data_IF_965767789451
#
_entry.id   IF_965767789451
#
_cell.length_a   1.000
_cell.length_b   1.000
_cell.length_c   1.000
_cell.angle_alpha   90.00
_cell.angle_beta   90.00
_cell.angle_gamma   90.00
#
_symmetry.space_group_name_H-M   'P 1'
#
loop_
_entity.id
_entity.type
_entity.pdbx_description
1 polymer ?
#
# COMPACT_ATOMS: atom_id res chain seq x y z
N UNK A 1 -24.68 2.85 0.87
CA UNK A 1 -24.07 3.67 0.94
C UNK A 1 -22.72 3.40 0.69
N UNK A 2 -21.52 3.81 -0.20
CA UNK A 2 -20.06 3.31 0.31
C UNK A 2 -19.89 4.66 0.96
N UNK A 3 -18.43 4.35 1.46
CA UNK A 3 -17.63 5.17 2.38
C UNK A 3 -16.04 4.59 1.79
N UNK A 4 -15.37 5.98 1.91
CA UNK A 4 -14.43 5.66 1.74
C UNK A 4 -13.13 5.37 3.15
N UNK A 5 -12.82 4.51 2.88
CA UNK A 5 -11.71 3.89 4.35
C UNK A 5 -10.34 3.58 4.12
N UNK A 6 -9.35 3.60 4.80
CA UNK A 6 -8.46 3.88 4.56
C UNK A 6 -7.81 3.03 6.18
N UNK A 7 -6.96 2.35 5.86
CA UNK A 7 -5.94 1.50 6.78
C UNK A 7 -4.36 1.55 6.62
N UNK A 8 -3.65 1.79 7.65
CA UNK A 8 -2.15 1.58 7.29
C UNK A 8 -1.64 1.74 8.51
N UNK A 9 -0.90 0.14 8.53
CA UNK A 9 -0.41 0.23 9.79
C UNK A 9 -0.76 -0.42 10.60
N UNK A 10 -1.52 -0.90 10.29
CA UNK A 10 -2.53 -1.72 11.63
C UNK A 10 -3.95 -0.77 12.10
N UNK A 11 -4.23 0.31 11.92
CA UNK A 11 -4.93 1.35 12.07
C UNK A 11 -6.00 1.55 10.77
N UNK A 12 -7.41 1.61 11.54
CA UNK A 12 -8.26 2.13 10.06
C UNK A 12 -8.80 3.36 10.36
N UNK A 13 -9.18 3.88 9.75
CA UNK A 13 -9.89 5.15 9.47
C UNK A 13 -10.11 5.58 8.33
N UNK A 14 -10.58 7.27 8.13
CA UNK A 14 -10.43 7.75 6.94
C UNK A 14 -9.31 8.15 6.48
N UNK A 15 -9.23 8.92 5.34
CA UNK A 15 -7.82 9.87 4.81
C UNK A 15 -7.74 11.41 5.33
N UNK A 16 -8.32 11.27 5.69
CA UNK A 16 -8.50 12.58 6.48
C UNK A 16 -8.12 12.68 8.46
N UNK A 17 -8.35 11.10 8.39
CA UNK A 17 -7.51 10.82 9.93
C UNK A 17 -6.67 10.18 10.11
N UNK A 18 -5.86 9.66 9.49
CA UNK A 18 -4.77 8.79 9.31
C UNK A 18 -3.70 9.55 9.00
N UNK A 19 -2.52 9.46 9.50
CA UNK A 19 -1.32 10.25 9.20
C UNK A 19 -0.52 9.25 8.51
N UNK A 20 0.35 10.00 8.26
CA UNK A 20 1.45 9.49 7.19
C UNK A 20 2.93 10.35 8.50
N UNK A 21 4.15 9.82 8.26
CA UNK A 21 5.24 10.62 8.55
C UNK A 21 5.69 11.17 7.60
N UNK A 22 6.57 12.28 7.93
CA UNK A 22 6.80 13.01 6.79
C UNK A 22 7.81 13.06 6.13
N UNK A 23 8.84 11.75 6.61
CA UNK A 23 9.86 11.48 6.21
C UNK A 23 9.45 10.37 5.54
N UNK A 24 8.36 9.79 4.65
CA UNK A 24 8.16 8.73 4.44
C UNK A 24 8.48 8.54 2.96
N UNK A 25 9.40 8.15 2.09
CA UNK A 25 10.10 8.00 0.78
C UNK A 25 9.52 8.08 -0.11
N UNK A 26 7.68 7.20 -0.21
CA UNK A 26 6.90 7.49 -0.91
C UNK A 26 6.33 9.00 -0.98
N UNK A 27 6.06 9.46 0.02
CA UNK A 27 5.77 11.27 0.28
C UNK A 27 6.78 12.04 -0.69
N UNK A 28 7.73 11.65 0.15
CA UNK A 28 9.04 12.84 -0.29
C UNK A 28 9.59 12.83 -1.65
N UNK A 29 10.25 11.02 -2.12
CA UNK A 29 10.63 11.04 -3.46
C UNK A 29 9.96 10.05 -3.95
N UNK A 30 8.86 9.98 -4.21
CA UNK A 30 7.86 9.21 -5.12
C UNK A 30 8.25 7.66 -4.57
N UNK A 31 8.84 7.34 -3.69
CA UNK A 31 9.48 6.11 -3.67
C UNK A 31 8.73 5.09 -3.07
N UNK A 32 7.66 4.51 -3.96
CA UNK A 32 7.00 3.59 -3.87
C UNK A 32 5.89 2.91 -4.72
N UNK A 33 4.74 1.80 -4.68
CA UNK A 33 4.57 1.12 -6.37
C UNK A 33 2.74 1.17 -5.27
N UNK A 34 2.23 1.42 -6.24
CA UNK A 34 0.52 1.47 -6.23
C UNK A 34 0.12 0.16 -7.17
N UNK A 35 -1.25 0.00 -6.79
CA UNK A 35 -2.09 -0.72 -7.47
C UNK A 35 -3.59 -0.31 -7.61
N UNK A 36 -4.06 -0.38 -8.85
CA UNK A 36 -5.66 0.05 -8.27
C UNK A 36 -6.65 -1.23 -8.93
N UNK A 37 -7.20 -1.74 -7.56
CA UNK A 37 -8.57 -3.13 -8.31
C UNK A 37 -9.51 -2.61 -8.56
N UNK A 38 -9.88 -3.30 -9.67
CA UNK A 38 -11.79 -3.05 -9.19
C UNK A 38 -12.44 -3.64 -8.51
N UNK A 39 -13.53 -2.73 -7.87
CA UNK A 39 -14.33 -4.13 -6.88
C UNK A 39 -15.35 -3.75 -7.31
N UNK A 40 -15.95 -5.11 -7.80
CA UNK A 40 -17.14 -5.32 -8.51
C UNK A 40 -18.00 -6.46 -7.81
N UNK A 41 -19.53 -6.08 -7.22
CA UNK A 41 -20.50 -6.10 -6.45
C UNK A 41 -19.45 -7.00 -5.13
N UNK A 42 -18.50 -6.22 -4.26
CA UNK A 42 -18.01 -7.03 -3.48
C UNK A 42 -16.65 -7.49 -4.01
N UNK A 43 -16.25 -8.25 -4.88
CA UNK A 43 -14.90 -8.65 -5.27
C UNK A 43 -14.50 -8.33 -6.51
N UNK A 44 -13.36 -8.58 -5.62
CA UNK A 44 -11.85 -7.81 -6.39
C UNK A 44 -11.30 -8.88 -7.59
N UNK A 45 -11.54 -7.59 -8.16
CA UNK A 45 -11.10 -8.17 -9.65
C UNK A 45 -9.82 -8.38 -10.37
N UNK A 46 -9.71 -9.53 -10.77
CA UNK A 46 -8.09 -9.39 -11.11
C UNK A 46 -6.74 -9.48 -10.08
N UNK A 47 -7.20 -10.02 -8.95
CA UNK A 47 -6.65 -9.69 -7.85
C UNK A 47 -4.93 -10.54 -7.79
N UNK A 48 -5.66 -11.76 -7.89
CA UNK A 48 -3.99 -12.71 -8.18
C UNK A 48 -2.97 -12.06 -9.36
N UNK A 49 -3.88 -11.25 -10.38
CA UNK A 49 -2.54 -10.80 -11.26
C UNK A 49 -1.76 -9.17 -10.71
N UNK A 50 -2.92 -8.34 -9.91
CA UNK A 50 -2.51 -7.12 -9.22
C UNK A 50 -1.56 -7.82 -8.64
N UNK A 51 -1.69 -8.17 -7.38
CA UNK A 51 -0.93 -8.77 -6.52
C UNK A 51 0.81 -9.26 -7.20
N UNK A 52 0.80 -9.97 -7.81
CA UNK A 52 1.71 -10.47 -8.98
C UNK A 52 2.79 -9.43 -9.50
N UNK A 53 1.92 -8.51 -9.85
CA UNK A 53 2.70 -7.11 -10.10
C UNK A 53 3.09 -6.62 -9.93
N UNK A 54 2.85 -6.09 -8.57
CA UNK A 54 2.79 -5.48 -7.29
C UNK A 54 4.38 -5.98 -6.70
N UNK A 55 4.20 -7.40 -6.64
CA UNK A 55 5.14 -7.73 -5.80
C UNK A 55 6.46 -7.58 -7.01
N UNK A 56 6.19 -8.20 -7.77
CA UNK A 56 7.37 -8.03 -9.49
C UNK A 56 8.12 -6.70 -9.57
N UNK A 57 7.52 -6.13 -9.14
CA UNK A 57 7.83 -4.43 -9.48
C UNK A 57 8.37 -4.29 -8.29
N UNK A 58 8.36 -4.18 -7.01
CA UNK A 58 8.88 -3.76 -5.77
C UNK A 58 10.23 -5.08 -5.77
N UNK A 59 10.62 -5.95 -6.61
CA UNK A 59 11.49 -6.69 -6.39
C UNK A 59 12.03 -6.09 -7.74
N UNK A 60 11.84 -5.86 -8.65
CA UNK A 60 12.61 -5.04 -9.91
C UNK A 60 13.23 -3.96 -9.14
N UNK A 61 12.35 -3.00 -8.09
CA UNK A 61 12.89 -1.75 -7.57
C UNK A 61 13.85 -2.17 -6.46
N UNK A 62 14.30 -3.09 -6.34
CA UNK A 62 14.62 -3.33 -4.94
C UNK A 62 14.29 -2.99 -3.63
N UNK A 63 13.05 -3.26 -3.38
CA UNK A 63 12.10 -2.72 -2.36
C UNK A 63 11.94 -4.08 -1.96
N UNK A 64 11.50 -4.31 -0.12
CA UNK A 64 10.84 -5.30 0.55
C UNK A 64 9.74 -5.68 -0.48
N UNK A 65 9.83 -6.88 0.19
CA UNK A 65 8.70 -7.96 -0.60
C UNK A 65 7.06 -7.38 -0.42
N UNK A 66 6.35 -6.90 -0.84
CA UNK A 66 4.65 -6.26 0.01
C UNK A 66 4.29 -8.22 0.70
N UNK A 67 3.48 -7.40 1.29
CA UNK A 67 2.36 -9.02 1.84
C UNK A 67 2.06 -9.85 0.82
N UNK A 68 2.19 -10.77 1.17
CA UNK A 68 1.60 -11.72 0.08
C UNK A 68 0.04 -11.71 0.09
N UNK A 69 -0.63 -12.79 -0.35
CA UNK A 69 -2.21 -12.74 -0.35
C UNK A 69 -2.88 -13.50 -0.06
N UNK A 70 -2.13 -14.46 1.21
CA UNK A 70 -2.97 -14.83 2.13
C UNK A 70 -2.92 -13.79 3.39
N UNK A 71 -1.77 -12.81 3.51
CA UNK A 71 -2.17 -11.75 5.02
C UNK A 71 -2.81 -10.66 4.41
N UNK A 72 -3.11 -10.65 3.07
CA UNK A 72 -3.81 -9.51 2.89
C UNK A 72 -5.08 -9.56 2.18
N UNK A 73 -5.77 -10.95 1.74
CA UNK A 73 -6.92 -11.34 1.66
C UNK A 73 -8.18 -10.67 3.15
N UNK A 74 -7.80 -11.10 4.45
CA UNK A 74 -8.36 -10.66 5.42
C UNK A 74 -8.50 -9.31 5.53
N UNK A 75 -7.83 -8.25 5.22
CA UNK A 75 -7.73 -7.22 5.08
C UNK A 75 -8.29 -6.66 3.99
N UNK A 76 -8.10 -7.42 3.05
CA UNK A 76 -8.95 -6.59 1.55
C UNK A 76 -10.69 -6.94 2.06
N UNK A 77 -10.60 -8.20 2.32
CA UNK A 77 -12.54 -8.62 3.07
C UNK A 77 -12.53 -7.27 3.55
N UNK A 78 -12.06 -6.90 5.09
CA UNK A 78 -12.35 -6.14 6.18
C UNK A 78 -12.98 -4.59 5.66
N UNK A 79 -11.77 -4.35 4.71
CA UNK A 79 -11.95 -3.13 3.75
C UNK A 79 -13.52 -2.94 2.71
N UNK A 80 -13.20 -4.07 2.17
CA UNK A 80 -14.88 -4.22 1.72
C UNK A 80 -16.00 -4.10 2.72
N UNK A 81 -16.17 -4.52 3.80
CA UNK A 81 -17.43 -4.37 4.38
C UNK A 81 -17.42 -3.00 5.44
N UNK A 82 -15.66 -2.49 5.23
CA UNK A 82 -16.23 -1.08 6.32
C UNK A 82 -16.50 -0.52 5.35
N UNK A 83 -16.13 -0.16 4.09
CA UNK A 83 -16.33 0.77 2.94
C UNK A 83 -17.89 0.76 2.26
N UNK A 84 -18.73 -0.41 2.67
CA UNK A 84 -19.77 -0.72 2.42
C UNK A 84 -20.06 -0.92 0.89
N UNK A 85 -18.77 -2.01 0.46
CA UNK A 85 -18.61 -2.46 -0.88
C UNK A 85 -19.00 -3.66 -1.02
N UNK A 86 -19.90 -4.32 -0.22
CA UNK A 86 -19.77 -6.05 -0.26
C UNK A 86 -20.86 -6.67 -1.48
N UNK A 87 -21.47 -5.35 -1.77
CA UNK A 87 -22.70 -5.69 -2.48
C UNK A 87 -22.82 -4.00 -4.00
N UNK A 88 -21.88 -3.66 -4.12
CA UNK A 88 -21.46 -2.89 -4.83
C UNK A 88 -20.39 -2.56 -5.41
N UNK A 89 -20.25 -1.81 -6.33
CA UNK A 89 -18.69 -1.62 -7.28
C UNK A 89 -17.85 -0.37 -6.62
N UNK A 90 -16.60 -0.45 -6.74
CA UNK A 90 -15.87 0.35 -6.37
C UNK A 90 -14.38 0.18 -6.67
N UNK A 91 -13.31 0.60 -5.61
CA UNK A 91 -11.99 0.81 -6.46
C UNK A 91 -11.51 0.83 -5.12
N UNK A 92 -10.08 -0.26 -4.86
CA UNK A 92 -9.20 -0.74 -4.02
C UNK A 92 -8.18 -0.53 -4.56
N UNK A 93 -6.88 0.65 -3.92
CA UNK A 93 -5.99 0.89 -3.90
C UNK A 93 -4.26 0.55 -2.65
N UNK A 94 -4.03 -0.65 -3.74
CA UNK A 94 -2.63 -0.89 -2.63
C UNK A 94 -1.46 -0.16 -3.07
N UNK A 95 -0.80 0.49 -1.73
CA UNK A 95 0.54 1.39 -1.96
C UNK A 95 0.96 0.21 -0.81
N UNK A 96 2.60 0.37 -1.70
CA UNK A 96 3.69 -0.19 -0.85
C UNK A 96 4.51 1.03 -1.03
N UNK A 97 5.34 1.52 0.17
CA UNK A 97 6.31 2.49 0.31
C UNK A 97 7.60 2.33 0.67
N UNK A 98 8.83 2.33 0.53
CA UNK A 98 10.26 2.00 1.11
C UNK A 98 9.92 2.72 2.34
N UNK A 99 9.04 3.44 2.73
CA UNK A 99 8.80 3.52 4.14
C UNK A 99 9.79 4.51 4.68
N UNK A 100 10.21 5.22 5.81
CA UNK A 100 10.33 6.17 6.88
C UNK A 100 11.60 5.87 6.82
N UNK A 101 12.97 4.54 6.29
CA UNK A 101 14.11 4.89 6.88
C UNK A 101 14.74 5.51 6.17
N UNK A 102 15.48 5.47 6.93
CA UNK A 102 16.70 6.43 6.35
C UNK A 102 17.37 5.68 4.46
N UNK A 103 17.50 6.82 4.23
CA UNK A 103 17.83 6.30 2.69
C UNK A 103 19.38 6.16 2.97
N UNK A 104 19.96 5.47 1.95
CA UNK A 104 20.89 5.45 1.83
C UNK A 104 21.48 6.61 1.17
N UNK A 105 21.98 7.16 1.32
CA UNK A 105 22.82 8.25 0.54
C UNK A 105 23.50 8.42 0.34
N UNK A 106 23.92 8.42 0.04
CA UNK A 106 24.85 8.64 0.62
C UNK A 106 25.43 9.70 0.69
N UNK A 107 25.77 9.86 0.19
CA UNK A 107 26.53 10.67 0.85
C UNK A 107 26.76 10.57 1.07
N UNK A 108 27.76 10.28 1.37
CA UNK A 108 28.07 10.63 2.22
C UNK A 108 28.92 10.10 1.79
N UNK A 109 29.48 10.32 1.60
CA UNK A 109 30.14 10.04 1.67
C UNK A 109 30.67 9.82 2.27
N UNK A 110 30.60 9.92 2.94
CA UNK A 110 30.45 9.47 3.45
C UNK A 110 30.27 9.08 3.90
N UNK A 111 29.79 9.02 3.52
CA UNK A 111 28.84 8.62 3.89
C UNK A 111 28.02 7.99 3.88
N UNK A 112 27.76 7.72 4.39
CA UNK A 112 27.37 6.95 4.50
C UNK A 112 26.10 7.45 4.74
N UNK A 113 25.43 7.63 5.03
CA UNK A 113 23.78 7.54 5.66
C UNK A 113 23.80 6.15 5.35
N UNK A 114 22.66 5.50 6.72
CA UNK A 114 22.34 4.19 6.66
C UNK A 114 21.48 3.85 7.16
N UNK A 115 20.32 3.76 6.66
CA UNK A 115 19.53 3.53 7.10
C UNK A 115 19.17 2.13 8.11
N UNK A 116 18.70 2.51 9.24
CA UNK A 116 18.65 1.12 10.16
C UNK A 116 17.47 1.30 10.78
#
# INVERSE_FOLDING_TARGET
MSTAIAWIEGQWGTAASLQLPLNDRALLLADGLFETVLIRNGAPQLLQEHLQRWSDSAALLGMDPPPQRDALEPLIEDAIQRSQLSEADGALRLNWSRGSSCLLYTSDAADDIRCV
#
